data_IF_725614392096
#
_entry.id   IF_725614392096
#
_cell.length_a   1.000
_cell.length_b   1.000
_cell.length_c   1.000
_cell.angle_alpha   90.00
_cell.angle_beta   90.00
_cell.angle_gamma   90.00
#
_symmetry.space_group_name_H-M   'P 1'
#
loop_
_entity.id
_entity.type
_entity.pdbx_description
1 polymer ?
#
# COMPACT_ATOMS: atom_id res chain seq x y z
N UNK A 1 11.52 -8.42 3.63
CA UNK A 1 10.00 -8.00 4.21
C UNK A 1 9.73 -8.53 5.71
N UNK A 2 8.65 -7.71 6.39
CA UNK A 2 8.09 -9.46 7.50
C UNK A 2 7.08 -9.77 6.57
N UNK A 3 6.67 -10.72 6.99
CA UNK A 3 5.24 -11.77 6.59
C UNK A 3 3.96 -10.95 7.25
N UNK A 4 2.86 -10.68 6.50
CA UNK A 4 2.05 -10.54 6.98
C UNK A 4 1.05 -11.34 8.07
N UNK A 5 0.07 -10.67 8.88
CA UNK A 5 -0.26 -11.81 9.83
C UNK A 5 -0.92 -12.41 9.53
N UNK A 6 -1.67 -12.38 7.88
CA UNK A 6 -2.71 -13.83 7.30
C UNK A 6 -1.81 -14.31 6.33
N UNK A 7 -0.13 -13.94 6.24
CA UNK A 7 0.70 -15.34 5.80
C UNK A 7 1.32 -15.84 6.85
N UNK A 8 1.48 -15.31 8.48
CA UNK A 8 1.81 -16.12 9.47
C UNK A 8 0.93 -17.11 9.73
N UNK A 9 -0.24 -16.82 10.14
CA UNK A 9 -1.54 -17.87 9.72
C UNK A 9 -1.29 -18.67 8.93
N UNK A 10 -1.53 -18.46 7.72
CA UNK A 10 -1.79 -19.42 6.62
C UNK A 10 -0.26 -20.29 7.23
N UNK A 11 0.68 -20.27 7.50
CA UNK A 11 2.28 -20.92 7.39
C UNK A 11 1.78 -21.70 8.62
N UNK A 12 0.88 -21.03 9.79
CA UNK A 12 0.66 -21.73 10.87
C UNK A 12 -0.10 -23.09 10.92
N UNK A 13 -1.44 -23.04 10.11
CA UNK A 13 -2.20 -23.85 9.88
C UNK A 13 -2.07 -24.98 9.04
N UNK A 14 -0.53 -24.13 7.72
CA UNK A 14 -0.11 -25.58 7.41
C UNK A 14 0.90 -26.19 8.21
N UNK A 15 1.53 -25.77 9.20
CA UNK A 15 2.21 -26.71 10.25
C UNK A 15 2.19 -25.93 11.70
N UNK A 16 1.11 -26.61 12.31
CA UNK A 16 0.39 -26.59 13.08
C UNK A 16 1.34 -26.58 14.57
N UNK A 17 2.46 -25.80 14.58
CA UNK A 17 3.38 -25.93 16.19
C UNK A 17 2.73 -25.31 17.27
N UNK A 18 2.01 -26.02 18.60
CA UNK A 18 1.48 -25.30 19.09
C UNK A 18 1.81 -23.92 20.43
N UNK A 19 2.90 -23.69 20.15
CA UNK A 19 3.76 -23.17 21.24
C UNK A 19 3.74 -21.34 20.06
N UNK A 20 3.94 -21.70 18.90
CA UNK A 20 4.19 -20.60 17.78
C UNK A 20 2.35 -20.00 17.72
N UNK A 21 1.43 -21.12 17.96
CA UNK A 21 -0.06 -20.74 17.61
C UNK A 21 -0.43 -19.82 19.17
N UNK A 22 0.20 -20.11 19.97
CA UNK A 22 -0.10 -19.51 21.57
C UNK A 22 0.34 -18.33 21.65
N UNK A 23 1.87 -17.91 20.89
CA UNK A 23 2.20 -16.47 20.64
C UNK A 23 1.37 -15.95 19.79
N UNK A 24 1.00 -16.36 18.46
CA UNK A 24 0.13 -15.84 17.34
C UNK A 24 -1.18 -14.85 18.12
N UNK A 25 -1.63 -16.11 18.69
CA UNK A 25 -3.07 -15.69 19.55
C UNK A 25 -2.85 -14.90 20.40
N UNK A 26 -1.91 -14.78 21.29
CA UNK A 26 -1.68 -13.63 22.39
C UNK A 26 -1.27 -12.04 21.25
N UNK A 27 -0.31 -12.06 20.06
CA UNK A 27 -0.45 -10.94 19.45
C UNK A 27 -1.73 -10.58 18.42
N UNK A 28 -2.64 -11.55 18.67
CA UNK A 28 -3.44 -11.28 17.83
C UNK A 28 -5.02 -10.66 18.86
N UNK A 29 -5.35 -11.52 19.89
CA UNK A 29 -6.01 -11.32 20.79
C UNK A 29 -6.00 -10.66 22.40
N UNK A 30 -4.09 -10.32 22.54
CA UNK A 30 -4.06 -9.83 23.90
C UNK A 30 -4.02 -11.01 24.95
N UNK A 31 -3.64 -10.81 26.19
CA UNK A 31 -4.36 -11.37 27.00
C UNK A 31 -5.30 -11.29 27.76
N UNK A 32 -5.78 -12.45 28.05
CA UNK A 32 -6.90 -13.33 28.82
C UNK A 32 -6.89 -14.38 28.87
N UNK A 33 -8.51 -14.96 29.61
CA UNK A 33 -8.79 -16.48 29.86
C UNK A 33 -8.50 -17.00 29.12
N UNK A 34 -8.59 -17.18 27.90
CA UNK A 34 -8.21 -18.22 26.89
C UNK A 34 -6.43 -18.21 27.02
N UNK A 35 -6.09 -17.18 26.41
CA UNK A 35 -4.56 -17.29 26.94
C UNK A 35 -3.83 -18.30 27.89
N UNK A 36 -4.63 -17.96 28.94
CA UNK A 36 -4.18 -18.69 30.49
C UNK A 36 -4.34 -19.36 30.21
N UNK A 37 -5.24 -20.15 29.57
CA UNK A 37 -5.84 -21.56 29.43
C UNK A 37 -4.85 -22.04 28.22
N UNK A 38 -4.44 -21.70 27.27
CA UNK A 38 -3.67 -22.17 26.50
C UNK A 38 -2.08 -22.57 26.98
N UNK A 39 -1.71 -21.78 27.57
CA UNK A 39 -0.31 -21.26 28.15
C UNK A 39 -0.19 -22.15 29.35
N UNK A 40 -1.35 -23.08 29.87
CA UNK A 40 -1.87 -24.19 30.88
C UNK A 40 -0.84 -25.54 29.77
N UNK A 41 -0.88 -25.86 28.53
CA UNK A 41 -0.30 -26.67 27.78
C UNK A 41 -0.65 -27.23 26.78
N UNK A 42 -0.31 -27.87 26.34
CA UNK A 42 -0.64 -28.56 24.55
C UNK A 42 -1.63 -30.04 25.28
N UNK A 43 -2.63 -29.72 25.44
CA UNK A 43 -3.66 -30.67 25.06
C UNK A 43 -5.02 -30.42 23.86
N UNK A 44 -5.35 -32.02 23.62
CA UNK A 44 -6.32 -31.88 22.47
C UNK A 44 -7.51 -30.93 22.26
N UNK A 45 -8.10 -30.32 23.80
CA UNK A 45 -8.88 -29.43 23.61
C UNK A 45 -7.90 -28.40 23.44
N UNK A 46 -7.31 -28.25 23.91
CA UNK A 46 -6.25 -26.65 23.87
C UNK A 46 -5.92 -26.65 22.21
N UNK A 47 -5.56 -27.46 22.01
CA UNK A 47 -5.40 -27.51 20.11
C UNK A 47 -6.03 -27.34 19.38
N UNK A 48 -7.31 -27.69 20.00
CA UNK A 48 -8.46 -27.62 19.11
C UNK A 48 -9.03 -26.32 18.94
N UNK A 49 -9.20 -25.73 20.47
CA UNK A 49 -9.49 -24.09 20.55
C UNK A 49 -8.57 -23.28 19.98
N UNK A 50 -7.27 -23.47 19.56
CA UNK A 50 -5.91 -22.45 19.30
C UNK A 50 -6.57 -22.70 17.93
N UNK A 51 -6.76 -24.33 17.36
CA UNK A 51 -6.81 -24.38 15.53
C UNK A 51 -8.04 -23.61 15.09
N UNK A 52 -9.21 -23.90 16.16
CA UNK A 52 -10.66 -22.91 15.80
C UNK A 52 -10.76 -21.81 15.94
N UNK A 53 -9.54 -20.59 16.97
CA UNK A 53 -9.82 -19.49 17.04
C UNK A 53 -8.52 -18.92 15.79
N UNK A 54 -7.57 -19.53 15.75
CA UNK A 54 -6.72 -18.42 14.65
C UNK A 54 -7.29 -19.20 12.97
N UNK A 55 -8.03 -20.28 12.93
CA UNK A 55 -8.71 -20.13 11.89
C UNK A 55 -9.73 -19.27 11.27
N UNK A 56 -10.48 -18.77 12.24
CA UNK A 56 -11.64 -17.90 12.53
C UNK A 56 -10.82 -16.76 11.90
N UNK A 57 -9.82 -16.44 13.04
CA UNK A 57 -9.37 -15.30 12.38
C UNK A 57 -9.19 -14.93 10.58
N UNK A 58 -7.71 -16.27 10.70
CA UNK A 58 -7.39 -16.25 9.15
C UNK A 58 -8.63 -15.80 8.02
N UNK A 59 -9.87 -16.69 8.44
CA UNK A 59 -10.83 -16.43 7.08
C UNK A 59 -11.81 -15.24 6.82
N UNK A 60 -11.34 -14.27 8.41
CA UNK A 60 -12.10 -12.95 8.87
C UNK A 60 -11.11 -12.53 7.48
N UNK A 61 -9.34 -12.73 7.88
CA UNK A 61 -8.60 -11.62 7.41
C UNK A 61 -8.77 -11.57 5.99
N UNK A 62 -8.80 -13.18 5.43
CA UNK A 62 -9.17 -13.49 4.26
C UNK A 62 -9.96 -12.82 3.25
N UNK A 63 -11.18 -13.12 4.13
CA UNK A 63 -12.38 -12.54 3.23
C UNK A 63 -12.25 -11.05 3.35
N UNK A 64 -12.17 -10.47 4.66
CA UNK A 64 -11.82 -8.62 4.07
C UNK A 64 -10.78 -8.38 3.23
N UNK A 65 -9.35 -8.75 2.56
CA UNK A 65 -8.62 -9.05 1.73
C UNK A 65 -9.43 -9.13 0.78
N UNK A 66 -10.04 -9.97 0.35
CA UNK A 66 -10.98 -10.33 -0.96
C UNK A 66 -11.92 -9.40 -1.64
N UNK A 67 -12.32 -8.94 -0.15
CA UNK A 67 -13.32 -8.12 -0.28
C UNK A 67 -12.60 -6.69 -0.74
N UNK A 68 -11.73 -6.22 -0.75
CA UNK A 68 -10.77 -5.09 -0.86
C UNK A 68 -10.39 -5.54 -2.44
N UNK A 69 -9.70 -6.47 -2.39
CA UNK A 69 -9.30 -6.30 -3.91
C UNK A 69 -10.40 -6.44 -5.19
N UNK A 70 -11.76 -6.98 -4.74
CA UNK A 70 -12.67 -6.88 -5.75
C UNK A 70 -13.28 -5.47 -5.53
N UNK A 71 -13.00 -4.26 -4.61
CA UNK A 71 -13.17 -3.21 -3.96
C UNK A 71 -12.48 -2.23 -5.25
N UNK A 72 -10.84 -2.79 -5.93
CA UNK A 72 -10.11 -2.02 -6.75
C UNK A 72 -10.98 -1.51 -8.33
N UNK A 73 -10.47 -0.53 -8.08
CA UNK A 73 -10.44 0.18 -9.89
C UNK A 73 -10.02 -0.20 -10.72
N UNK A 74 -10.55 -0.35 -11.68
CA UNK A 74 -10.30 -1.04 -13.02
C UNK A 74 -8.16 -0.79 -13.18
N UNK A 75 -8.50 0.78 -13.27
CA UNK A 75 -7.27 1.81 -13.38
C UNK A 75 -6.08 0.90 -12.43
N UNK A 76 -7.00 0.53 -11.24
CA UNK A 76 -5.38 0.12 -10.30
C UNK A 76 -5.33 -1.36 -10.23
N UNK A 77 -6.22 -2.69 -10.66
CA UNK A 77 -6.33 -3.45 -11.02
C UNK A 77 -5.58 -4.02 -12.57
N UNK A 78 -5.30 -3.03 -13.22
CA UNK A 78 -4.40 -2.86 -14.13
C UNK A 78 -2.91 -2.66 -14.64
N UNK A 79 -2.91 -1.70 -13.31
CA UNK A 79 -1.59 -1.26 -12.76
C UNK A 79 -0.90 -2.46 -11.73
N UNK A 80 -1.86 -3.13 -11.27
CA UNK A 80 -0.97 -4.20 -10.57
C UNK A 80 -0.44 -5.10 -11.52
N UNK A 81 -1.39 -5.63 -12.32
CA UNK A 81 -1.14 -7.01 -13.41
C UNK A 81 0.21 -6.15 -14.53
N UNK A 82 0.27 -4.96 -14.50
CA UNK A 82 1.27 -4.23 -15.58
C UNK A 82 2.74 -4.45 -13.87
N UNK A 83 2.79 -4.07 -12.90
CA UNK A 83 3.72 -4.63 -11.97
C UNK A 83 3.92 -6.28 -11.66
N UNK A 84 2.96 -7.25 -11.71
CA UNK A 84 3.64 -7.91 -11.77
C UNK A 84 5.03 -8.50 -13.05
N UNK A 85 3.82 -8.29 -14.65
CA UNK A 85 4.85 -7.90 -15.52
C UNK A 85 6.52 -6.96 -15.09
N UNK A 86 6.19 -6.66 -14.49
CA UNK A 86 7.45 -5.66 -14.48
C UNK A 86 8.22 -5.94 -13.40
N UNK A 87 8.08 -7.35 -12.34
CA UNK A 87 8.90 -7.91 -11.47
C UNK A 87 9.34 -8.71 -12.40
N UNK A 88 8.55 -10.09 -13.07
CA UNK A 88 9.23 -10.21 -14.03
C UNK A 88 10.45 -10.22 -15.15
N UNK A 89 10.09 -9.22 -15.61
CA UNK A 89 11.40 -8.49 -16.43
C UNK A 89 12.72 -7.86 -15.74
N UNK A 90 12.37 -7.03 -13.97
CA UNK A 90 13.60 -7.00 -13.49
C UNK A 90 14.15 -8.59 -13.03
N UNK A 91 13.46 -9.17 -12.95
CA UNK A 91 14.28 -10.67 -12.91
C UNK A 91 14.86 -10.96 -13.80
N UNK A 92 14.52 -11.26 -15.32
CA UNK A 92 15.15 -11.27 -16.26
C UNK A 92 16.11 -10.46 -16.28
N UNK A 93 16.41 -8.92 -16.48
CA UNK A 93 17.29 -7.95 -16.33
C UNK A 93 18.31 -8.46 -15.22
N UNK A 94 17.99 -8.95 -13.99
CA UNK A 94 19.22 -9.18 -13.24
C UNK A 94 19.75 -10.10 -13.48
N UNK A 95 19.05 -11.24 -14.04
CA UNK A 95 19.90 -12.55 -14.18
C UNK A 95 20.53 -12.48 -15.32
N UNK A 96 20.77 -11.61 -16.28
CA UNK A 96 21.07 -11.23 -17.64
C UNK A 96 22.36 -10.44 -17.23
N UNK A 97 22.31 -9.52 -16.32
CA UNK A 97 23.65 -8.90 -15.68
C UNK A 97 24.14 -9.84 -15.06
N UNK A 98 23.57 -10.76 -14.14
CA UNK A 98 24.61 -12.14 -13.46
C UNK A 98 25.40 -12.67 -14.46
N UNK A 99 24.46 -13.11 -15.57
CA UNK A 99 24.84 -13.67 -16.66
C UNK A 99 26.52 -13.24 -17.49
N UNK A 100 26.44 -11.87 -17.57
CA UNK A 100 27.26 -10.55 -17.91
C UNK A 100 28.22 -10.75 -17.22
N UNK A 101 28.32 -10.55 -15.69
CA UNK A 101 29.61 -10.98 -14.68
C UNK A 101 29.99 -12.01 -14.57
N UNK A 102 29.42 -12.56 -15.36
CA UNK A 102 29.84 -14.06 -15.13
C UNK A 102 31.11 -14.59 -16.66
N UNK A 103 30.75 -13.76 -17.47
CA UNK A 103 31.78 -13.71 -18.25
C UNK A 103 32.38 -12.67 -17.99
N UNK A 104 32.92 -12.34 -17.17
CA UNK A 104 34.09 -11.14 -17.17
C UNK A 104 33.67 -9.60 -17.54
N UNK A 105 31.90 -9.65 -17.87
CA UNK A 105 31.50 -8.27 -18.46
C UNK A 105 31.80 -7.47 -17.42
N UNK A 106 32.23 -6.36 -16.79
CA UNK A 106 31.55 -5.55 -15.56
C UNK A 106 31.44 -4.77 -15.62
N UNK A 107 31.38 -3.70 -16.83
CA UNK A 107 31.38 -2.60 -17.45
C UNK A 107 30.70 -2.10 -19.20
N UNK A 108 30.22 -1.49 -19.40
CA UNK A 108 29.94 -0.87 -20.73
C UNK A 108 28.61 -0.27 -21.43
N UNK A 109 28.23 -0.10 -22.55
CA UNK A 109 26.76 0.60 -22.30
C UNK A 109 25.31 -0.34 -22.52
N UNK A 110 25.75 -1.80 -22.59
CA UNK A 110 24.84 -2.63 -22.76
C UNK A 110 24.42 -3.02 -21.09
N UNK A 111 25.28 -3.09 -20.20
CA UNK A 111 25.36 -3.64 -19.03
C UNK A 111 24.54 -2.16 -18.11
N UNK A 112 25.17 -0.77 -18.56
CA UNK A 112 24.23 0.40 -17.92
C UNK A 112 22.73 0.70 -18.49
N UNK A 113 22.55 0.22 -20.09
CA UNK A 113 21.25 -0.14 -19.95
C UNK A 113 20.48 -0.53 -19.17
N UNK A 114 20.87 -1.83 -19.38
CA UNK A 114 20.13 -2.61 -17.95
C UNK A 114 20.39 -2.54 -16.89
N UNK A 115 21.28 -1.82 -16.21
CA UNK A 115 20.82 -1.33 -14.67
C UNK A 115 20.14 -0.15 -14.68
N UNK A 116 20.03 0.87 -15.77
CA UNK A 116 18.93 2.16 -15.87
C UNK A 116 17.32 1.33 -15.69
N UNK A 117 17.46 0.67 -16.59
CA UNK A 117 16.15 -0.23 -16.50
C UNK A 117 15.81 -0.82 -15.12
N UNK A 118 16.32 -1.13 -14.89
CA UNK A 118 15.87 -2.12 -13.72
C UNK A 118 15.51 -0.70 -12.73
N UNK A 119 16.51 0.12 -12.44
CA UNK A 119 16.10 1.42 -11.49
C UNK A 119 14.75 1.87 -12.19
N UNK A 120 14.14 2.02 -13.37
CA UNK A 120 13.05 2.74 -13.70
C UNK A 120 12.19 1.56 -13.24
N UNK A 121 12.27 0.43 -13.63
CA UNK A 121 11.27 -0.87 -13.26
C UNK A 121 10.65 -0.83 -11.26
N UNK A 122 12.02 -0.17 -10.80
CA UNK A 122 11.46 -0.10 -9.60
C UNK A 122 10.84 1.15 -8.51
N UNK A 123 11.10 2.24 -9.82
CA UNK A 123 10.11 3.99 -9.49
C UNK A 123 8.75 3.65 -9.86
N UNK A 124 8.60 2.69 -11.10
CA UNK A 124 7.37 2.39 -11.85
C UNK A 124 6.90 1.38 -10.55
N UNK A 125 7.40 0.59 -9.79
CA UNK A 125 6.42 -0.52 -8.82
C UNK A 125 6.09 0.54 -7.94
N UNK A 126 7.23 1.14 -7.54
CA UNK A 126 6.85 1.92 -6.30
C UNK A 126 5.77 2.33 -6.32
N UNK A 127 5.34 2.98 -7.67
CA UNK A 127 4.16 4.36 -7.72
C UNK A 127 3.04 3.17 -7.93
N UNK A 128 3.08 1.76 -8.59
CA UNK A 128 1.75 1.51 -8.33
C UNK A 128 1.60 0.95 -6.70
N UNK A 129 2.69 0.27 -6.08
CA UNK A 129 2.59 -0.08 -4.84
C UNK A 129 1.70 0.71 -4.17
N UNK A 130 2.43 1.88 -4.25
CA UNK A 130 1.60 3.15 -3.33
C UNK A 130 0.68 3.66 -3.51
N UNK A 131 0.08 3.44 -4.73
CA UNK A 131 -1.06 3.50 -5.50
C UNK A 131 -2.20 2.39 -4.58
N UNK A 132 -1.72 1.11 -4.23
CA UNK A 132 -2.68 0.49 -3.87
C UNK A 132 -2.32 0.29 -2.41
N UNK A 133 -1.37 0.98 -2.07
CA UNK A 133 -1.59 1.03 -0.58
C UNK A 133 -2.31 2.49 0.09
N UNK A 134 -2.25 3.37 -1.07
CA UNK A 134 -3.44 4.95 -0.39
C UNK A 134 -4.67 3.90 -0.62
N UNK A 135 -5.11 3.07 -1.86
CA UNK A 135 -6.37 3.06 -2.00
C UNK A 135 -7.11 1.72 -0.10
N UNK A 136 -6.24 0.88 0.07
CA UNK A 136 -5.86 0.04 0.97
C UNK A 136 -6.53 1.31 2.28
N UNK A 137 -5.63 2.36 2.58
CA UNK A 137 -5.83 3.02 3.86
C UNK A 137 -6.87 4.20 3.43
N UNK A 138 -7.41 4.45 2.80
CA UNK A 138 -8.08 5.75 2.06
C UNK A 138 -9.69 5.06 1.21
N UNK A 139 -10.02 4.03 0.73
CA UNK A 139 -10.92 3.59 0.47
C UNK A 139 -11.39 3.86 -0.79
N UNK A 140 -10.24 4.82 -1.34
CA UNK A 140 -11.03 5.48 -2.75
C UNK A 140 -9.48 5.78 -3.30
N UNK A 141 -9.36 5.85 -4.62
CA UNK A 141 -7.71 6.54 -5.58
C UNK A 141 -8.20 8.39 -5.78
N UNK A 142 -7.32 8.64 -6.09
CA UNK A 142 -7.69 10.17 -5.95
C UNK A 142 -7.19 10.07 -7.42
N UNK A 143 -7.81 10.90 -8.30
CA UNK A 143 -8.20 11.02 -9.88
C UNK A 143 -6.96 11.46 -10.51
N UNK A 144 -6.99 11.32 -11.49
CA UNK A 144 -5.46 11.51 -12.26
C UNK A 144 -5.30 13.27 -12.07
N UNK A 145 -4.50 14.38 -11.99
CA UNK A 145 -5.16 15.05 -11.72
C UNK A 145 -4.54 15.65 -13.31
N UNK A 146 -5.75 16.43 -13.60
CA UNK A 146 -5.83 16.83 -14.92
C UNK A 146 -5.15 18.37 -14.63
N UNK A 147 -3.83 18.34 -15.33
CA UNK A 147 -2.71 19.36 -15.36
C UNK A 147 -3.53 20.22 -16.05
N UNK A 148 -4.13 21.47 -15.43
CA UNK A 148 -4.94 22.67 -16.70
C UNK A 148 -3.11 23.24 -16.54
N UNK A 149 -2.59 23.10 -17.36
CA UNK A 149 -0.98 23.59 -17.86
C UNK A 149 -1.02 25.59 -18.00
N UNK A 150 -2.29 26.21 -17.06
CA UNK A 150 -2.49 27.75 -16.30
C UNK A 150 -2.58 27.89 -14.88
N UNK A 151 -2.24 26.82 -14.50
CA UNK A 151 -2.14 26.77 -13.41
C UNK A 151 -0.81 26.87 -12.70
N UNK A 152 -0.19 27.73 -12.19
CA UNK A 152 0.81 28.26 -11.35
C UNK A 152 1.10 27.76 -10.30
N UNK A 153 2.49 27.04 -9.79
CA UNK A 153 2.81 26.84 -8.74
C UNK A 153 2.35 27.22 -7.23
N UNK A 154 2.32 28.66 -7.47
CA UNK A 154 2.11 29.28 -6.36
C UNK A 154 0.48 29.54 -6.19
N UNK A 155 -0.27 29.43 -7.28
CA UNK A 155 -2.04 28.81 -7.19
C UNK A 155 -2.28 27.84 -6.77
N UNK A 156 -1.17 26.78 -6.74
CA UNK A 156 -1.79 25.10 -6.62
C UNK A 156 -1.41 25.23 -5.17
N UNK A 157 -0.25 25.36 -4.71
CA UNK A 157 0.11 26.01 -3.06
C UNK A 157 -0.90 26.38 -2.36
N UNK A 158 -1.63 27.57 -2.64
CA UNK A 158 -2.46 28.66 -1.99
C UNK A 158 -4.11 27.67 -1.71
N UNK A 159 -4.39 26.88 -3.07
CA UNK A 159 -5.57 25.72 -3.13
C UNK A 159 -4.92 24.96 -1.85
N UNK A 160 -3.57 24.36 -1.95
CA UNK A 160 -3.66 23.00 -1.00
C UNK A 160 -3.77 23.39 0.25
N UNK A 161 -2.99 24.85 0.75
CA UNK A 161 -3.59 25.49 2.06
C UNK A 161 -4.88 25.39 2.39
N UNK A 162 -5.71 25.96 1.49
CA UNK A 162 -7.08 26.14 1.80
C UNK A 162 -7.93 24.58 1.73
N UNK A 163 -7.51 23.16 1.00
CA UNK A 163 -7.88 22.35 1.63
C UNK A 163 -7.36 21.29 2.68
N UNK A 164 -6.44 21.65 3.23
CA UNK A 164 -5.66 21.53 4.51
C UNK A 164 -6.91 21.91 5.46
N UNK A 165 -6.95 23.36 5.41
CA UNK A 165 -8.11 23.90 6.11
C UNK A 165 -9.22 23.22 6.28
N UNK A 166 -10.19 22.65 5.57
CA UNK A 166 -11.42 21.98 5.18
C UNK A 166 -10.99 20.85 5.56
N UNK A 167 -10.06 19.63 5.39
CA UNK A 167 -9.86 18.43 6.20
C UNK A 167 -9.72 18.68 7.56
N UNK A 168 -8.93 19.78 8.04
CA UNK A 168 -9.32 19.69 9.17
C UNK A 168 -10.32 19.55 10.11
N UNK A 169 -11.13 20.98 9.20
CA UNK A 169 -12.33 21.53 9.93
C UNK A 169 -13.66 19.78 9.87
N UNK A 170 -13.34 19.51 8.57
CA UNK A 170 -14.48 18.37 8.27
C UNK A 170 -13.61 16.94 9.22
N UNK A 171 -12.63 16.61 9.77
CA UNK A 171 -12.35 16.00 10.78
C UNK A 171 -12.74 16.29 12.41
N UNK A 172 -12.11 17.48 12.57
CA UNK A 172 -13.49 17.56 13.57
C UNK A 172 -14.13 17.78 13.90
N UNK A 173 -15.23 17.99 12.42
CA UNK A 173 -17.15 17.70 12.80
C UNK A 173 -17.23 16.50 12.74
N UNK A 174 -16.49 15.60 12.09
CA UNK A 174 -16.51 13.93 12.29
C UNK A 174 -16.25 13.18 13.84
N UNK A 175 -15.16 14.15 14.35
CA UNK A 175 -14.99 13.87 15.95
C UNK A 175 -16.32 13.97 16.98
N UNK A 176 -16.61 15.29 16.58
CA UNK A 176 -17.92 15.46 17.38
C UNK A 176 -19.46 14.93 17.19
N UNK A 177 -19.20 14.33 16.08
CA UNK A 177 -20.72 12.98 15.94
C UNK A 177 -20.17 11.74 16.27
N UNK A 178 -21.67 11.16 16.52
CA UNK A 178 -21.72 9.98 16.99
C UNK A 178 -21.76 8.98 15.93
N UNK A 179 -21.56 7.61 15.64
CA UNK A 179 -21.63 6.51 14.70
C UNK A 179 -22.55 7.01 14.35
N UNK A 180 -23.64 6.74 14.89
CA UNK A 180 -25.17 6.21 14.39
C UNK A 180 -25.37 7.95 14.09
N UNK A 181 -25.17 8.64 13.73
CA UNK A 181 -25.69 10.15 13.37
C UNK A 181 -25.66 10.46 12.24
N UNK A 182 -27.19 10.46 11.76
CA UNK A 182 -27.41 10.93 9.94
C UNK A 182 -26.47 11.56 9.48
N UNK A 183 -25.71 12.89 10.04
CA UNK A 183 -25.19 13.65 8.88
C UNK A 183 -23.82 12.99 8.68
N UNK A 184 -23.06 12.25 9.38
CA UNK A 184 -21.70 11.56 9.26
C UNK A 184 -21.73 10.73 7.89
N UNK A 185 -22.18 10.14 7.27
CA UNK A 185 -22.02 9.62 5.69
C UNK A 185 -21.72 10.92 5.03
N UNK A 186 -22.20 12.29 4.84
CA UNK A 186 -22.12 13.27 3.89
C UNK A 186 -20.90 14.10 4.39
N UNK A 187 -20.18 13.93 5.81
CA UNK A 187 -18.85 14.63 6.11
C UNK A 187 -17.81 13.72 5.93
N UNK A 188 -17.87 12.49 5.86
CA UNK A 188 -17.29 11.58 5.44
C UNK A 188 -16.81 11.10 4.03
N UNK A 189 -17.86 11.78 3.68
CA UNK A 189 -17.67 12.14 1.61
C UNK A 189 -17.03 13.31 1.39
N UNK A 190 -17.50 14.15 2.06
CA UNK A 190 -16.77 15.53 1.96
C UNK A 190 -15.16 15.58 2.29
N UNK A 191 -14.79 14.94 3.58
CA UNK A 191 -13.14 14.52 4.02
C UNK A 191 -12.56 13.65 2.77
N UNK A 192 -13.40 12.59 2.43
CA UNK A 192 -12.80 11.58 0.88
C UNK A 192 -12.75 13.04 0.21
N UNK A 193 -13.27 13.95 -0.31
CA UNK A 193 -13.38 14.56 -1.49
C UNK A 193 -12.11 15.89 -1.17
N UNK A 194 -12.04 16.46 0.34
CA UNK A 194 -11.13 17.06 0.00
C UNK A 194 -9.60 16.28 0.11
N UNK A 195 -9.59 15.07 0.96
CA UNK A 195 -8.75 14.05 1.09
C UNK A 195 -8.14 14.17 -0.52
N UNK A 196 -8.50 13.53 -1.40
CA UNK A 196 -8.41 13.03 -2.75
C UNK A 196 -7.59 14.50 -3.65
N UNK A 197 -8.39 15.40 -3.32
CA UNK A 197 -7.59 16.86 -4.12
C UNK A 197 -6.60 17.04 -3.42
N UNK A 198 -6.24 17.49 -2.19
CA UNK A 198 -5.07 17.66 -1.67
C UNK A 198 -3.75 16.83 -2.08
N UNK A 199 -4.37 15.38 -2.44
CA UNK A 199 -3.46 14.33 -2.75
C UNK A 199 -2.77 14.72 -4.28
N UNK A 200 -4.25 15.27 -5.18
CA UNK A 200 -4.00 15.77 -6.68
C UNK A 200 -2.94 16.88 -6.89
N UNK A 201 -3.43 17.89 -5.57
CA UNK A 201 -2.80 19.39 -5.39
C UNK A 201 -1.07 18.99 -5.52
N UNK A 202 -1.07 17.84 -4.37
CA UNK A 202 0.56 17.50 -4.14
C UNK A 202 1.15 16.61 -5.34
N UNK A 203 0.32 15.97 -5.83
CA UNK A 203 1.35 15.23 -7.30
C UNK A 203 1.50 16.33 -8.26
N UNK A 204 0.89 17.04 -8.90
CA UNK A 204 0.94 18.71 -9.59
C UNK A 204 1.94 19.14 -8.90
N UNK A 205 2.01 19.75 -7.68
CA UNK A 205 3.50 20.30 -7.43
C UNK A 205 4.50 19.43 -7.50
N UNK A 206 4.53 18.28 -6.86
CA UNK A 206 5.58 17.66 -7.72
C UNK A 206 5.97 17.02 -8.59
N UNK A 207 4.84 17.26 -9.86
CA UNK A 207 5.62 16.80 -11.24
C UNK A 207 6.37 18.20 -11.65
N UNK A 208 5.43 19.18 -11.22
CA UNK A 208 6.65 21.00 -11.88
C UNK A 208 7.90 21.06 -11.20
N UNK A 209 7.60 20.72 -9.86
CA UNK A 209 9.30 20.72 -9.08
C UNK A 209 10.45 19.73 -9.74
N UNK A 210 9.27 18.42 -10.28
CA UNK A 210 10.74 17.17 -10.53
C UNK A 210 10.62 17.58 -12.11
N UNK A 211 10.32 18.40 -12.56
CA UNK A 211 10.55 18.74 -14.10
C UNK A 211 12.06 18.43 -14.86
N UNK A 212 12.67 17.35 -15.06
CA UNK A 212 14.11 17.50 -15.42
C UNK A 212 14.53 18.29 -16.66
N UNK A 213 13.52 18.95 -17.50
CA UNK A 213 13.86 19.66 -18.25
C UNK A 213 14.07 21.54 -18.22
N UNK A 214 13.54 21.74 -17.12
CA UNK A 214 13.68 23.00 -16.52
C UNK A 214 15.47 23.64 -16.36
N UNK A 215 16.33 22.39 -16.80
CA UNK A 215 17.72 23.10 -16.44
C UNK A 215 18.13 22.73 -17.70
N UNK A 216 18.07 22.80 -19.12
CA UNK A 216 17.99 22.89 -20.17
C UNK A 216 17.91 24.71 -20.81
N UNK A 217 18.52 25.56 -20.05
CA UNK A 217 18.11 27.16 -20.69
C UNK A 217 19.45 26.74 -21.49
N UNK A 218 19.40 26.48 -22.80
CA UNK A 218 19.63 26.87 -24.24
C UNK A 218 20.20 28.32 -24.40
N UNK A 219 21.97 28.05 -24.00
CA UNK A 219 22.58 29.64 -24.04
C UNK A 219 23.25 29.15 -25.50
N UNK A 220 22.63 30.08 -26.46
CA UNK A 220 23.16 29.96 -27.46
C UNK A 220 24.82 31.32 -27.67
#
# INVERSE_FOLDING_TARGET
>A
MQPTLLEQLAAWLDNRVYDVGVLLYQQIHGDGFMLSMLKGGADDYNRKKLTDALQTHHDQLSAAETALVESYPESLTGDLERGKILMDERTALKERMRYMADQGITKGEDLKRLAYRVLTIRDDLGTIYGRKEFFRQHGYMPDAPAVDPAITEAALMKRLLSVRTYISKETRRLAQLTADDPKRPKYEQKLRAFTSEAEQLKQQLATLTNNPYDNVTILD
#
